data_IF_399391923387
#
_entry.id   IF_399391923387
#
_cell.length_a   1.000
_cell.length_b   1.000
_cell.length_c   1.000
_cell.angle_alpha   90.00
_cell.angle_beta   90.00
_cell.angle_gamma   90.00
#
_symmetry.space_group_name_H-M   'P 1'
#
loop_
_entity.id
_entity.type
_entity.pdbx_description
1 polymer ?
#
# COMPACT_ATOMS: atom_id res chain seq x y z
N UNK A 1 -1.96 -4.90 2.69
CA UNK A 1 -3.04 -4.15 2.04
C UNK A 1 -3.99 -5.19 1.05
N UNK A 2 -5.42 -4.82 1.28
CA UNK A 2 -6.28 -5.61 0.23
C UNK A 2 -5.17 -5.56 -1.81
N UNK A 3 -5.15 -6.55 -2.24
CA UNK A 3 -4.73 -6.53 -3.74
C UNK A 3 -6.00 -6.29 -4.20
N UNK A 4 -6.27 -5.60 -5.33
CA UNK A 4 -6.83 -5.86 -6.60
C UNK A 4 -6.50 -6.52 -7.64
N UNK A 5 -7.12 -7.35 -8.33
CA UNK A 5 -6.87 -7.90 -9.88
C UNK A 5 -5.32 -7.74 -10.10
N UNK A 6 -4.45 -8.46 -11.02
CA UNK A 6 -3.14 -7.73 -11.63
C UNK A 6 -3.27 -7.23 -13.29
N UNK A 7 -4.59 -7.07 -13.66
CA UNK A 7 -4.77 -6.73 -14.54
C UNK A 7 -5.98 -5.78 -14.46
N UNK A 8 -6.18 -4.55 -15.41
CA UNK A 8 -7.12 -3.69 -15.66
C UNK A 8 -8.01 -3.93 -16.56
N UNK A 9 -7.79 -5.23 -17.01
CA UNK A 9 -9.29 -5.73 -18.46
C UNK A 9 -9.24 -4.78 -19.48
N UNK A 10 -8.22 -3.73 -19.99
CA UNK A 10 -8.79 -2.73 -20.94
C UNK A 10 -9.39 -1.95 -20.67
N UNK A 11 -9.88 -1.28 -19.30
CA UNK A 11 -10.99 -1.25 -18.75
C UNK A 11 -11.85 -1.23 -18.98
N UNK A 12 -12.50 -2.44 -19.01
CA UNK A 12 -13.90 -3.49 -19.49
C UNK A 12 -15.11 -2.81 -18.54
N UNK A 13 -15.82 -2.53 -18.80
CA UNK A 13 -17.18 -2.26 -17.47
C UNK A 13 -17.84 -3.82 -17.38
N UNK A 14 -17.83 -3.45 -16.16
CA UNK A 14 -18.86 -4.88 -15.48
C UNK A 14 -20.21 -5.35 -16.45
N UNK A 15 -20.62 -6.23 -16.65
CA UNK A 15 -22.67 -6.05 -17.74
C UNK A 15 -23.10 -5.43 -17.10
N UNK A 16 -23.39 -5.59 -15.99
CA UNK A 16 -24.35 -4.97 -14.88
C UNK A 16 -24.13 -3.63 -14.99
N UNK A 17 -23.16 -2.79 -14.87
CA UNK A 17 -23.55 -1.35 -14.79
C UNK A 17 -22.11 -1.11 -15.49
N UNK A 18 -22.33 -0.11 -16.83
CA UNK A 18 -21.31 0.60 -17.62
C UNK A 18 -20.62 1.15 -17.16
N UNK A 19 -20.86 2.04 -16.05
CA UNK A 19 -20.25 2.85 -15.46
C UNK A 19 -18.80 2.69 -14.37
N UNK A 20 -19.12 0.83 -13.59
CA UNK A 20 -17.99 0.63 -13.11
C UNK A 20 -17.04 -0.04 -13.58
N UNK A 21 -15.38 0.18 -13.56
CA UNK A 21 -14.84 -1.26 -14.20
C UNK A 21 -14.81 -2.19 -13.57
N UNK A 22 -14.41 -3.39 -14.19
CA UNK A 22 -14.36 -4.63 -13.64
C UNK A 22 -13.57 -4.63 -12.67
N UNK A 23 -12.01 -4.28 -13.05
CA UNK A 23 -11.02 -4.63 -11.61
C UNK A 23 -11.17 -3.46 -10.81
N UNK A 24 -12.30 -2.17 -10.68
CA UNK A 24 -12.62 -1.54 -9.12
C UNK A 24 -13.69 -2.76 -8.73
N UNK A 25 -14.44 -3.30 -9.69
CA UNK A 25 -15.97 -3.98 -8.75
C UNK A 25 -14.84 -5.84 -8.02
N UNK A 26 -14.14 -5.75 -9.05
CA UNK A 26 -13.06 -6.69 -8.10
C UNK A 26 -12.33 -7.09 -7.09
N UNK A 27 -11.97 -5.37 -6.66
CA UNK A 27 -11.47 -4.70 -5.54
C UNK A 27 -12.21 -4.87 -4.60
N UNK A 28 -13.52 -4.36 -4.73
CA UNK A 28 -14.34 -4.08 -3.88
C UNK A 28 -14.93 -5.22 -3.34
N UNK A 29 -15.29 -6.21 -4.08
CA UNK A 29 -15.70 -7.41 -3.44
C UNK A 29 -14.32 -8.09 -2.80
N UNK A 30 -12.86 -7.96 -2.75
CA UNK A 30 -11.74 -8.60 -2.44
C UNK A 30 -12.19 -7.72 -0.77
N UNK A 31 -12.24 -6.77 -1.34
CA UNK A 31 -12.04 -5.68 -0.07
C UNK A 31 -13.37 -6.25 1.44
N UNK A 32 -14.51 -6.20 0.66
CA UNK A 32 -15.57 -6.87 1.63
C UNK A 32 -15.16 -7.81 2.42
N UNK A 33 -14.54 -9.34 1.81
CA UNK A 33 -14.29 -10.32 2.32
C UNK A 33 -13.62 -10.64 3.20
N UNK A 34 -12.31 -9.55 3.11
CA UNK A 34 -11.22 -9.13 3.74
C UNK A 34 -12.01 -8.41 5.30
N UNK A 35 -12.76 -7.32 5.19
CA UNK A 35 -13.22 -6.34 6.17
C UNK A 35 -14.14 -7.36 7.05
N UNK A 36 -15.11 -8.40 6.46
CA UNK A 36 -16.26 -9.51 6.72
C UNK A 36 -14.82 -10.10 7.64
N UNK A 37 -13.74 -10.71 7.73
CA UNK A 37 -12.55 -11.38 8.21
C UNK A 37 -12.15 -10.43 9.38
N UNK A 38 -12.09 -9.36 9.39
CA UNK A 38 -11.51 -8.69 10.42
C UNK A 38 -12.64 -9.03 11.46
N UNK A 39 -14.29 -7.98 11.19
CA UNK A 39 -14.78 -8.34 11.99
C UNK A 39 -15.02 -9.62 12.71
N UNK A 40 -14.98 -11.00 11.58
CA UNK A 40 -15.41 -12.42 12.44
C UNK A 40 -14.16 -12.58 13.33
N UNK A 41 -13.05 -11.91 13.33
CA UNK A 41 -12.12 -12.26 14.09
C UNK A 41 -11.66 -10.97 15.44
N UNK A 42 -13.13 -10.16 15.28
CA UNK A 42 -12.83 -9.03 16.45
C UNK A 42 -11.63 -7.79 15.87
N UNK A 43 -10.72 -8.14 15.24
CA UNK A 43 -10.10 -7.37 14.36
C UNK A 43 -10.78 -5.95 14.10
N UNK A 44 -10.01 -4.72 15.23
CA UNK A 44 -10.84 -3.62 14.68
C UNK A 44 -9.51 -2.50 14.00
N UNK A 45 -9.87 -2.36 12.70
CA UNK A 45 -9.08 -1.18 11.56
C UNK A 45 -9.14 0.28 11.69
N UNK A 46 -8.46 1.02 11.94
CA UNK A 46 -8.18 2.56 11.91
C UNK A 46 -9.09 3.27 10.35
N UNK A 47 -10.35 3.59 11.11
CA UNK A 47 -10.71 4.09 9.36
C UNK A 47 -9.77 5.67 9.28
N UNK A 48 -9.35 6.61 9.63
CA UNK A 48 -8.31 7.58 9.51
C UNK A 48 -7.40 6.71 9.46
N UNK A 49 -6.23 6.17 9.26
CA UNK A 49 -5.34 5.12 9.31
C UNK A 49 -5.39 4.66 7.74
N UNK A 50 -6.80 3.99 7.04
CA UNK A 50 -7.33 3.33 6.19
C UNK A 50 -7.09 4.34 4.85
N UNK A 51 -6.22 3.97 3.53
CA UNK A 51 -6.51 4.46 2.61
C UNK A 51 -7.25 3.45 1.11
N UNK A 52 -8.27 3.56 0.84
CA UNK A 52 -8.94 2.64 -0.48
C UNK A 52 -8.45 3.05 -1.54
N UNK A 53 -8.92 1.40 -2.55
CA UNK A 53 -9.07 1.79 -4.11
C UNK A 53 -7.68 3.30 -4.18
N UNK A 54 -6.37 3.16 -3.94
CA UNK A 54 -5.19 3.81 -4.47
C UNK A 54 -4.78 3.16 -5.54
N UNK A 55 -4.26 4.15 -6.84
CA UNK A 55 -3.45 3.32 -7.68
C UNK A 55 -2.15 3.23 -7.12
N UNK A 56 -1.81 4.20 -6.40
CA UNK A 56 -0.50 4.04 -5.07
C UNK A 56 -0.28 4.19 -4.02
N UNK A 57 -0.04 3.31 -3.43
CA UNK A 57 -0.41 2.99 -1.59
C UNK A 57 1.08 2.47 -1.28
N UNK A 58 1.46 4.14 0.14
CA UNK A 58 2.68 4.25 0.66
C UNK A 58 2.29 2.94 2.30
N UNK A 59 3.52 1.95 1.67
CA UNK A 59 3.31 1.25 2.70
C UNK A 59 4.66 0.68 3.39
N UNK A 60 5.05 1.34 4.48
CA UNK A 60 6.51 0.94 5.35
C UNK A 60 7.60 1.31 4.48
N UNK A 61 8.17 2.59 4.30
CA UNK A 61 8.94 3.00 3.43
C UNK A 61 9.14 2.95 1.83
N UNK A 62 8.13 2.47 1.35
CA UNK A 62 8.10 1.66 -0.34
C UNK A 62 6.44 2.69 -0.27
N UNK A 63 6.43 2.51 -1.44
CA UNK A 63 5.46 2.93 -2.87
C UNK A 63 4.99 1.68 -3.58
N UNK A 64 4.16 0.91 -3.24
CA UNK A 64 3.21 0.25 -4.40
C UNK A 64 2.39 0.82 -5.21
N UNK A 65 2.61 -0.05 -6.35
CA UNK A 65 1.74 0.71 -7.37
C UNK A 65 1.59 -0.61 -8.72
N UNK A 66 0.69 -0.31 -9.81
CA UNK A 66 0.63 -0.60 -10.74
C UNK A 66 1.74 -1.04 -11.26
N UNK A 67 2.86 -0.41 -11.65
CA UNK A 67 4.34 -0.95 -12.19
C UNK A 67 5.14 -1.83 -11.31
N UNK A 68 4.18 -1.94 -9.84
CA UNK A 68 5.38 -2.86 -8.65
C UNK A 68 5.32 -1.99 -7.50
N UNK A 69 6.54 -2.68 -6.89
CA UNK A 69 7.18 -2.36 -5.78
C UNK A 69 8.56 -1.45 -5.57
N UNK A 70 8.26 -0.39 -5.25
CA UNK A 70 9.75 0.75 -5.34
C UNK A 70 10.01 1.47 -3.83
N UNK A 71 11.23 1.69 -3.78
CA UNK A 71 11.31 2.46 -2.08
C UNK A 71 10.92 3.79 -2.22
N UNK A 72 10.31 4.32 -1.20
CA UNK A 72 9.35 5.52 -1.61
C UNK A 72 10.88 7.07 -1.31
N UNK A 73 10.22 7.20 -2.12
CA UNK A 73 11.30 8.78 -2.44
C UNK A 73 11.60 9.31 -0.63
N UNK A 74 10.93 9.44 -0.06
CA UNK A 74 10.64 9.78 1.49
C UNK A 74 11.78 9.09 2.11
N UNK A 75 12.00 7.76 1.94
CA UNK A 75 12.93 6.76 2.48
C UNK A 75 14.23 7.22 1.70
N UNK A 76 14.29 7.18 0.83
CA UNK A 76 15.58 7.52 -0.12
C UNK A 76 16.21 8.84 0.39
N UNK A 77 15.24 10.01 0.49
CA UNK A 77 15.58 11.25 0.69
C UNK A 77 16.11 11.17 2.34
N UNK A 78 15.84 10.64 3.21
CA UNK A 78 16.14 10.45 4.72
C UNK A 78 17.51 9.61 5.02
N UNK A 79 17.92 8.38 3.65
CA UNK A 79 19.10 8.06 3.75
C UNK A 79 20.51 9.27 3.50
N UNK A 80 19.86 9.53 2.39
CA UNK A 80 20.71 10.79 1.85
C UNK A 80 21.19 12.11 2.76
N UNK A 81 19.82 12.40 3.51
CA UNK A 81 20.13 13.56 4.59
C UNK A 81 20.82 13.03 5.71
N UNK A 82 20.86 11.74 6.09
CA UNK A 82 21.35 11.32 7.08
C UNK A 82 22.86 11.93 6.96
N UNK A 83 22.96 12.66 8.64
CA UNK A 83 24.48 13.06 8.64
C UNK A 83 25.64 11.78 9.12
N UNK A 84 26.60 12.06 8.84
CA UNK A 84 28.14 10.91 8.98
C UNK A 84 27.32 11.13 10.60
N UNK A 85 27.49 9.61 10.87
CA UNK A 85 27.19 9.24 12.15
C UNK A 85 28.38 9.22 13.34
N UNK A 86 28.52 10.19 14.21
CA UNK A 86 29.78 9.97 15.27
C UNK A 86 29.63 8.96 16.32
N UNK A 87 28.49 8.62 16.46
CA UNK A 87 28.57 7.41 17.69
C UNK A 87 28.05 6.11 17.47
N UNK A 88 28.31 5.34 17.67
CA UNK A 88 27.60 3.61 17.89
C UNK A 88 26.49 3.38 18.12
N UNK A 89 25.44 4.27 18.83
CA UNK A 89 24.04 4.67 18.74
C UNK A 89 23.35 5.17 17.20
N UNK A 90 24.61 6.63 16.62
CA UNK A 90 24.27 6.66 15.40
C UNK A 90 24.24 5.68 14.31
N UNK A 91 25.30 5.20 14.31
CA UNK A 91 25.39 4.00 13.57
C UNK A 91 24.50 3.14 13.06
N UNK A 92 24.19 2.63 14.48
CA UNK A 92 22.58 1.51 14.74
C UNK A 92 22.24 1.71 13.78
N UNK A 93 20.77 3.26 14.68
CA UNK A 93 19.84 3.94 13.80
C UNK A 93 19.95 3.87 12.55
N UNK A 94 21.29 4.18 11.63
CA UNK A 94 21.29 4.58 9.88
C UNK A 94 20.82 3.21 9.34
N UNK A 95 22.16 2.24 10.24
CA UNK A 95 22.00 0.44 9.69
C UNK A 95 20.74 0.02 10.01
N UNK A 96 19.44 0.56 10.89
CA UNK A 96 17.85 0.45 11.35
C UNK A 96 17.43 0.91 10.61
N UNK A 97 17.39 2.05 9.67
CA UNK A 97 17.05 2.60 8.28
C UNK A 97 17.22 2.15 7.13
N UNK A 98 18.53 1.96 7.00
CA UNK A 98 18.55 1.53 5.37
C UNK A 98 18.70 0.07 5.65
N UNK A 99 18.83 -0.76 6.04
CA UNK A 99 18.48 -2.24 6.24
C UNK A 99 17.11 -2.55 6.04
#
# INVERSE_FOLDING_TARGET
>A
GVKGPQSRYNNEPIPQNPNIRRFVFEYAQNYDEFLGTLIANGITASGVKTTMAAFDLHIVGSVVSYEGWKISPSLIQRILDWPVPSSVSEVRSFLGLAG
#
